data_IF_653044416577
#
_entry.id   IF_653044416577
#
_cell.length_a   1.000
_cell.length_b   1.000
_cell.length_c   1.000
_cell.angle_alpha   90.00
_cell.angle_beta   90.00
_cell.angle_gamma   90.00
#
_symmetry.space_group_name_H-M   'P 1'
#
loop_
_entity.id
_entity.type
_entity.pdbx_description
1 polymer ?
#
# COMPACT_ATOMS: atom_id res chain seq x y z
N UNK A 1 -19.08 -64.75 -19.35
CA UNK A 1 -18.65 -63.78 -18.48
C UNK A 1 -17.60 -62.77 -18.88
N UNK A 2 -18.19 -62.21 -18.38
CA UNK A 2 -17.07 -60.56 -19.47
C UNK A 2 -17.28 -59.53 -18.65
N UNK A 3 -16.05 -59.47 -18.24
CA UNK A 3 -16.00 -58.71 -16.40
C UNK A 3 -15.60 -56.79 -17.40
N UNK A 4 -16.44 -56.10 -17.09
CA UNK A 4 -16.64 -54.81 -17.66
C UNK A 4 -15.25 -53.92 -16.34
N UNK A 5 -14.02 -53.64 -16.98
CA UNK A 5 -13.66 -52.55 -15.90
C UNK A 5 -13.59 -51.18 -16.04
N UNK A 6 -14.25 -50.54 -15.68
CA UNK A 6 -14.50 -49.40 -15.98
C UNK A 6 -13.50 -48.40 -14.81
N UNK A 7 -12.58 -48.22 -14.68
CA UNK A 7 -11.52 -47.61 -14.36
C UNK A 7 -11.60 -45.91 -14.22
N UNK A 8 -13.14 -45.62 -13.76
CA UNK A 8 -13.19 -44.69 -13.18
C UNK A 8 -12.66 -43.67 -12.24
N UNK A 9 -11.17 -43.50 -12.41
CA UNK A 9 -10.23 -43.11 -11.22
C UNK A 9 -10.21 -41.17 -11.42
N UNK A 10 -11.83 -40.91 -10.53
CA UNK A 10 -11.69 -39.68 -10.65
C UNK A 10 -10.59 -38.88 -9.55
N UNK A 11 -10.24 -37.84 -10.73
CA UNK A 11 -9.58 -36.73 -10.43
C UNK A 11 -9.72 -36.05 -9.25
N UNK A 12 -9.86 -35.97 -7.85
CA UNK A 12 -9.78 -34.61 -7.34
C UNK A 12 -8.47 -34.34 -7.19
N UNK A 13 -8.44 -33.57 -7.78
CA UNK A 13 -7.29 -32.18 -7.52
C UNK A 13 -8.37 -31.00 -6.79
N UNK A 14 -8.10 -30.73 -5.75
CA UNK A 14 -8.80 -29.91 -5.44
C UNK A 14 -7.24 -28.92 -5.29
N UNK A 15 -7.54 -28.33 -6.12
CA UNK A 15 -6.79 -27.07 -6.32
C UNK A 15 -6.90 -25.98 -5.24
N UNK A 16 -6.39 -26.00 -4.03
CA UNK A 16 -6.49 -25.03 -3.35
C UNK A 16 -5.92 -23.68 -4.28
N UNK A 17 -6.60 -23.12 -4.38
CA UNK A 17 -6.34 -21.61 -5.67
C UNK A 17 -5.69 -20.54 -4.66
N UNK A 18 -4.57 -20.65 -3.97
CA UNK A 18 -4.29 -19.47 -3.27
C UNK A 18 -2.76 -18.88 -4.15
N UNK A 19 -2.97 -17.19 -4.01
CA UNK A 19 -1.71 -16.37 -4.37
C UNK A 19 -1.19 -15.77 -3.41
N UNK A 20 0.19 -15.62 -3.42
CA UNK A 20 0.84 -15.12 -2.44
C UNK A 20 1.88 -13.80 -3.34
N UNK A 21 1.47 -12.34 -2.67
CA UNK A 21 1.95 -11.40 -2.87
C UNK A 21 3.00 -10.71 -1.66
N UNK A 22 4.47 -11.00 -2.36
CA UNK A 22 5.24 -10.58 -1.65
C UNK A 22 5.63 -8.66 -1.69
N UNK A 23 6.34 -8.71 0.03
CA UNK A 23 6.89 -6.88 -0.21
C UNK A 23 7.55 -6.46 -1.42
N UNK A 24 8.49 -7.74 -2.19
CA UNK A 24 9.05 -7.29 -3.47
C UNK A 24 7.68 -6.50 -4.71
N UNK A 25 7.03 -7.05 -4.63
CA UNK A 25 5.85 -6.91 -5.62
C UNK A 25 4.93 -6.12 -5.39
N UNK A 26 4.85 -6.05 -4.35
CA UNK A 26 4.20 -4.50 -3.23
C UNK A 26 5.03 -3.36 -3.80
N UNK A 27 6.65 -3.48 -3.13
CA UNK A 27 6.85 -2.57 -3.62
C UNK A 27 7.03 -1.80 -5.02
N UNK A 28 7.62 -2.92 -6.02
CA UNK A 28 7.74 -2.57 -7.39
C UNK A 28 6.26 -2.19 -8.24
N UNK A 29 5.12 -2.98 -7.68
CA UNK A 29 3.72 -2.20 -7.60
C UNK A 29 3.63 -0.52 -7.37
N UNK A 30 4.23 -0.13 -6.70
CA UNK A 30 4.12 1.39 -5.42
C UNK A 30 5.57 1.84 -6.62
N UNK A 31 6.87 1.46 -6.71
CA UNK A 31 8.01 2.10 -7.14
C UNK A 31 7.45 2.11 -8.86
N UNK A 32 6.74 2.17 -9.90
CA UNK A 32 5.94 2.05 -11.11
C UNK A 32 5.22 2.97 -11.29
N UNK A 33 4.85 3.51 -9.89
CA UNK A 33 3.94 4.05 -9.71
C UNK A 33 4.21 5.86 -8.61
N UNK A 34 5.19 5.29 -7.92
CA UNK A 34 6.13 6.34 -7.06
C UNK A 34 6.89 8.00 -7.95
N UNK A 35 6.60 7.85 -8.99
CA UNK A 35 6.74 9.68 -9.48
C UNK A 35 5.72 10.84 -8.96
N UNK A 36 5.35 10.57 -8.08
CA UNK A 36 4.63 11.23 -7.28
C UNK A 36 4.53 12.59 -6.18
N UNK A 37 4.81 13.41 -7.56
CA UNK A 37 5.15 15.05 -6.63
C UNK A 37 3.36 15.28 -6.37
N UNK A 38 3.14 15.66 -4.68
CA UNK A 38 2.01 16.43 -5.01
C UNK A 38 1.87 18.04 -4.07
N UNK A 39 1.11 18.46 -5.06
CA UNK A 39 0.82 20.23 -4.22
C UNK A 39 -0.12 20.27 -3.03
N UNK A 40 -0.04 19.97 -1.73
CA UNK A 40 -1.47 20.07 -0.84
C UNK A 40 -1.36 21.52 -0.44
N UNK A 41 -2.33 21.95 0.06
CA UNK A 41 -3.04 22.89 1.24
C UNK A 41 -3.62 24.23 -0.46
N UNK A 42 -3.71 25.70 0.73
CA UNK A 42 -4.56 26.77 -0.59
C UNK A 42 -3.61 27.45 -1.30
N UNK A 43 -3.43 27.33 -2.50
CA UNK A 43 -3.08 27.80 -3.57
C UNK A 43 -3.33 29.34 -3.24
N UNK A 44 -1.66 30.45 -3.15
CA UNK A 44 -1.86 31.69 -2.96
C UNK A 44 -1.51 31.80 -1.80
N UNK A 45 -2.22 31.10 -0.37
CA UNK A 45 -1.72 31.09 0.69
C UNK A 45 -0.81 30.15 1.93
N UNK A 46 -1.28 29.00 1.24
CA UNK A 46 0.36 28.45 1.92
C UNK A 46 -0.25 26.93 1.00
N UNK A 47 1.16 26.52 0.75
CA UNK A 47 0.89 25.14 0.44
C UNK A 47 2.32 24.52 0.40
N UNK A 48 2.34 22.81 0.36
CA UNK A 48 3.49 22.30 0.27
C UNK A 48 3.49 21.51 -0.64
N UNK A 49 4.84 21.06 -2.17
CA UNK A 49 4.85 20.29 -2.69
C UNK A 49 5.93 18.91 -1.92
N UNK A 50 5.35 17.99 -2.19
CA UNK A 50 6.07 16.54 -1.46
C UNK A 50 6.28 15.61 -2.61
N UNK A 51 7.17 15.10 -2.46
CA UNK A 51 7.66 13.97 -3.32
C UNK A 51 8.05 12.92 -2.32
N UNK A 52 7.90 12.09 -2.68
CA UNK A 52 8.02 10.70 -1.96
C UNK A 52 9.49 9.91 -2.87
N UNK A 53 10.19 9.33 -2.19
CA UNK A 53 11.22 8.70 -2.13
C UNK A 53 11.74 7.28 -1.60
N UNK A 54 11.96 6.33 -2.05
CA UNK A 54 12.74 4.98 -1.59
C UNK A 54 11.49 4.31 -0.66
N UNK A 55 10.24 4.09 -1.42
CA UNK A 55 8.90 3.52 -0.42
C UNK A 55 9.62 1.83 -0.15
N UNK A 56 9.51 1.68 1.00
CA UNK A 56 10.03 0.35 1.27
C UNK A 56 8.78 -0.44 1.92
N UNK A 57 8.03 -1.25 1.53
CA UNK A 57 7.23 -2.28 2.13
C UNK A 57 7.84 -3.60 3.36
N UNK A 58 7.12 -3.42 4.46
CA UNK A 58 7.21 -4.61 5.24
C UNK A 58 5.72 -5.42 5.41
N UNK A 59 5.72 -6.57 5.52
CA UNK A 59 4.23 -7.33 5.85
C UNK A 59 4.32 -7.95 7.01
N UNK A 60 3.52 -8.24 8.03
CA UNK A 60 3.92 -8.56 9.14
C UNK A 60 4.93 -8.32 10.13
N UNK A 61 5.48 -7.06 9.94
CA UNK A 61 6.68 -6.72 10.72
C UNK A 61 6.29 -5.56 12.11
N UNK A 62 5.15 -4.96 11.74
CA UNK A 62 5.20 -3.82 12.82
C UNK A 62 3.91 -4.45 13.80
N UNK A 63 3.18 -5.63 13.24
CA UNK A 63 1.69 -6.36 13.36
C UNK A 63 1.68 -7.18 12.94
N UNK A 64 1.18 -8.96 13.31
CA UNK A 64 0.65 -9.65 12.51
C UNK A 64 -0.10 -9.25 11.60
N UNK A 65 -1.07 -8.57 11.40
CA UNK A 65 -1.99 -8.21 10.60
C UNK A 65 -1.75 -6.83 9.92
N UNK A 66 -1.40 -6.56 9.69
CA UNK A 66 -0.81 -5.18 9.08
C UNK A 66 0.38 -4.77 8.35
N UNK A 67 0.62 -4.50 7.32
CA UNK A 67 1.57 -3.81 6.36
C UNK A 67 2.22 -2.37 6.96
N UNK A 68 3.37 -2.35 6.97
CA UNK A 68 4.08 -0.97 6.82
C UNK A 68 4.77 -0.60 5.31
N UNK A 69 4.69 1.00 5.54
CA UNK A 69 5.15 1.48 4.35
C UNK A 69 6.24 2.49 4.89
N UNK A 70 7.22 2.55 4.66
CA UNK A 70 8.51 3.68 5.25
C UNK A 70 8.86 4.40 3.60
N UNK A 71 8.69 5.61 4.00
CA UNK A 71 9.33 6.36 3.39
C UNK A 71 10.45 8.12 3.48
N UNK A 72 10.98 7.59 2.54
CA UNK A 72 11.97 9.15 2.67
C UNK A 72 10.98 10.05 1.62
N UNK A 73 11.42 11.15 2.19
CA UNK A 73 10.16 12.28 1.10
C UNK A 73 11.12 13.65 1.42
N UNK A 74 10.91 14.32 0.45
CA UNK A 74 11.37 16.36 0.23
C UNK A 74 10.15 16.79 0.49
N UNK A 75 9.96 17.86 0.80
CA UNK A 75 8.69 18.72 1.17
C UNK A 75 9.30 20.28 0.83
N UNK A 76 8.53 21.39 0.13
CA UNK A 76 9.10 21.89 0.27
C UNK A 76 7.67 23.06 0.33
N UNK A 77 7.51 23.90 1.60
CA UNK A 77 6.72 24.73 1.98
C UNK A 77 6.67 25.91 1.49
N UNK A 78 5.72 26.28 1.26
CA UNK A 78 5.56 27.96 0.59
C UNK A 78 4.54 28.61 1.39
N UNK A 79 4.57 29.49 2.41
CA UNK A 79 3.77 29.94 3.17
C UNK A 79 3.93 31.75 2.03
N UNK A 80 2.47 32.17 2.22
CA UNK A 80 2.24 33.60 1.64
C UNK A 80 2.84 34.42 2.75
N UNK A 81 4.21 35.54 2.23
CA UNK A 81 4.63 36.67 3.13
C UNK A 81 5.63 35.83 3.95
N UNK A 82 6.56 34.70 3.91
CA UNK A 82 7.43 34.00 4.41
C UNK A 82 8.34 33.14 3.41
N UNK A 83 9.56 33.05 3.28
CA UNK A 83 10.26 32.13 2.45
C UNK A 83 10.14 30.84 2.29
N UNK A 84 10.53 30.31 1.77
CA UNK A 84 10.29 28.75 1.27
C UNK A 84 10.93 27.93 2.11
N UNK A 85 10.56 27.08 2.72
CA UNK A 85 10.94 26.23 3.85
C UNK A 85 11.47 24.46 3.19
N UNK A 86 12.20 23.94 2.72
CA UNK A 86 12.66 22.25 2.39
C UNK A 86 12.97 21.69 3.69
N UNK A 87 12.13 20.61 3.70
CA UNK A 87 11.71 19.31 4.66
C UNK A 87 12.43 18.36 3.62
N UNK A 88 13.05 17.78 4.97
CA UNK A 88 13.39 15.72 4.90
C UNK A 88 12.38 15.50 5.97
N UNK A 89 11.52 14.26 5.37
CA UNK A 89 10.86 13.66 5.83
C UNK A 89 10.92 12.34 5.86
N UNK A 90 11.26 11.71 7.21
CA UNK A 90 11.19 10.17 6.97
C UNK A 90 9.85 9.77 7.96
N UNK A 91 8.71 8.99 7.24
CA UNK A 91 7.44 8.96 7.85
C UNK A 91 8.00 6.89 7.79
N UNK A 92 6.95 6.46 8.70
CA UNK A 92 6.40 5.34 8.49
C UNK A 92 5.21 4.97 8.80
N UNK A 93 4.20 4.33 7.77
CA UNK A 93 3.15 4.07 8.13
C UNK A 93 2.61 3.06 8.39
N UNK A 94 1.41 2.19 9.02
CA UNK A 94 1.19 0.68 9.15
C UNK A 94 -0.46 0.81 8.64
N UNK A 95 -1.06 -0.42 7.96
CA UNK A 95 -2.20 0.02 7.70
C UNK A 95 -2.87 -1.61 8.02
N UNK A 96 -4.13 -2.35 7.84
CA UNK A 96 -4.63 -3.43 7.79
C UNK A 96 -4.60 -3.50 6.29
N UNK A 97 -4.39 -4.62 5.29
CA UNK A 97 -4.89 -4.89 4.21
C UNK A 97 -6.23 -5.77 3.64
N UNK A 98 -7.01 -5.12 3.00
CA UNK A 98 -7.88 -6.16 2.05
C UNK A 98 -8.05 -5.84 1.00
N UNK A 99 -8.29 -7.28 0.36
CA UNK A 99 -8.76 -7.56 -0.80
C UNK A 99 -10.14 -6.69 -1.21
N UNK A 100 -10.33 -5.97 -2.24
CA UNK A 100 -11.54 -5.87 -2.82
C UNK A 100 -11.69 -6.60 -4.35
N UNK A 101 -12.64 -7.34 -3.98
CA UNK A 101 -13.22 -8.60 -5.07
C UNK A 101 -13.33 -7.86 -6.59
N UNK A 102 -13.56 -6.54 -6.40
CA UNK A 102 -14.74 -6.13 -7.58
C UNK A 102 -13.83 -5.49 -8.54
N UNK A 103 -12.52 -4.67 -7.49
CA UNK A 103 -10.94 -4.17 -8.43
C UNK A 103 -9.94 -5.31 -8.76
N UNK A 104 -10.16 -6.44 -7.91
CA UNK A 104 -9.57 -7.75 -8.15
C UNK A 104 -8.06 -6.89 -7.48
N UNK A 105 -7.93 -6.08 -6.55
CA UNK A 105 -6.61 -5.66 -5.76
C UNK A 105 -6.76 -5.25 -4.65
N UNK A 106 -5.75 -5.39 -4.26
CA UNK A 106 -5.65 -5.30 -2.13
C UNK A 106 -5.19 -3.79 -2.09
N UNK A 107 -6.05 -3.35 -1.17
CA UNK A 107 -6.16 -2.01 -0.69
C UNK A 107 -5.59 -1.91 0.93
N UNK A 108 -5.62 -0.41 1.33
CA UNK A 108 -5.15 -0.41 3.09
C UNK A 108 -5.98 0.34 3.20
N UNK A 109 -6.67 -0.33 4.58
CA UNK A 109 -7.44 0.23 5.69
C UNK A 109 -6.92 0.45 7.11
N UNK A 110 -7.42 0.96 8.08
CA UNK A 110 -6.88 1.51 9.45
C UNK A 110 -5.69 1.96 9.46
N UNK A 111 -5.23 3.13 8.45
CA UNK A 111 -3.99 3.38 8.52
C UNK A 111 -3.32 4.29 10.25
N UNK A 112 -1.89 3.92 10.33
CA UNK A 112 -1.64 4.72 11.73
C UNK A 112 -0.54 5.17 11.12
N UNK A 113 0.43 6.56 11.72
CA UNK A 113 1.39 6.65 11.66
C UNK A 113 2.21 5.98 13.01
N UNK A 114 2.99 5.01 12.60
CA UNK A 114 4.03 4.33 13.58
C UNK A 114 5.40 5.38 13.96
N UNK A 115 6.08 6.09 12.94
CA UNK A 115 7.04 7.20 13.54
C UNK A 115 7.15 8.07 12.25
N UNK A 116 7.76 9.23 12.91
CA UNK A 116 7.86 10.78 11.49
C UNK A 116 8.93 10.96 12.43
N UNK A 117 10.25 11.43 11.22
CA UNK A 117 11.35 12.48 11.86
C UNK A 117 10.92 13.30 10.48
N UNK A 118 11.38 14.43 11.13
CA UNK A 118 11.38 15.50 10.05
C UNK A 118 12.46 16.66 10.26
N UNK A 119 13.43 16.70 9.30
CA UNK A 119 14.68 17.61 9.45
C UNK A 119 14.37 19.01 8.58
N UNK A 120 15.05 19.95 9.14
CA UNK A 120 15.16 19.91 10.44
C UNK A 120 14.60 20.12 11.41
N UNK A 121 15.00 19.73 12.56
CA UNK A 121 13.90 19.94 13.69
C UNK A 121 13.40 21.14 14.42
N UNK A 122 13.95 22.25 13.96
CA UNK A 122 13.72 24.06 13.45
C UNK A 122 12.56 24.06 13.10
N UNK A 123 11.33 23.67 13.33
CA UNK A 123 10.57 24.45 12.08
C UNK A 123 9.96 25.55 12.94
N UNK A 124 9.61 26.52 12.04
CA UNK A 124 8.00 27.90 12.53
C UNK A 124 6.91 27.17 12.72
N UNK A 125 6.37 27.98 13.80
CA UNK A 125 5.09 27.48 14.12
C UNK A 125 3.98 27.41 13.41
N UNK A 126 4.16 27.86 11.72
CA UNK A 126 3.09 27.45 11.09
C UNK A 126 3.33 26.37 10.53
N UNK A 127 4.85 26.22 9.86
CA UNK A 127 4.98 24.93 9.57
C UNK A 127 4.55 23.70 10.17
N UNK A 128 5.02 24.12 11.65
CA UNK A 128 4.42 22.60 12.30
C UNK A 128 2.55 22.53 12.34
N UNK A 129 2.02 23.47 12.05
CA UNK A 129 0.76 23.37 12.26
C UNK A 129 0.08 22.94 10.39
N UNK A 130 0.69 22.70 9.74
CA UNK A 130 0.76 22.66 8.14
C UNK A 130 0.71 20.54 8.28
N UNK A 131 1.63 20.53 9.37
CA UNK A 131 2.23 19.00 8.89
C UNK A 131 0.87 17.63 9.66
N UNK A 132 0.11 18.19 10.33
CA UNK A 132 -1.57 16.98 10.65
C UNK A 132 -2.37 16.79 9.46
N UNK A 133 -2.67 18.00 8.56
CA UNK A 133 -3.19 17.90 7.35
C UNK A 133 -2.46 17.50 6.46
N UNK A 134 -1.49 17.47 5.90
CA UNK A 134 -0.36 17.17 5.05
C UNK A 134 -0.33 15.25 5.13
N UNK A 135 -0.20 14.93 6.93
CA UNK A 135 -0.06 13.72 7.03
C UNK A 135 -1.24 12.98 6.56
N UNK A 136 -2.90 13.72 6.94
CA UNK A 136 -3.99 13.09 6.59
C UNK A 136 -4.06 13.11 5.37
N UNK A 137 -4.22 13.95 4.67
CA UNK A 137 -4.31 13.74 2.90
C UNK A 137 -3.03 12.59 2.10
N UNK A 138 -1.99 13.03 2.66
CA UNK A 138 -1.11 11.81 1.91
C UNK A 138 -1.51 10.24 2.95
N UNK A 139 -2.09 10.29 4.15
CA UNK A 139 -3.39 9.12 4.54
C UNK A 139 -4.06 8.37 3.75
N UNK A 140 -4.87 9.73 3.20
CA UNK A 140 -6.29 9.57 2.55
C UNK A 140 -5.66 8.86 0.82
N UNK A 141 -4.59 9.30 0.46
CA UNK A 141 -4.45 9.39 -0.72
C UNK A 141 -3.46 7.77 -0.71
N UNK A 142 -3.36 7.35 0.32
CA UNK A 142 -2.46 5.58 0.43
C UNK A 142 -3.88 4.53 0.58
N UNK A 143 -4.84 4.75 1.53
CA UNK A 143 -6.30 4.42 1.66
C UNK A 143 -7.12 4.21 0.26
N UNK A 144 -6.94 5.33 -0.85
CA UNK A 144 -7.88 5.01 -1.70
C UNK A 144 -7.09 4.56 -3.21
N UNK A 145 -6.25 3.64 -2.41
CA UNK A 145 -5.64 3.29 -4.05
C UNK A 145 -4.92 1.85 -3.82
N UNK A 146 -5.52 0.74 -4.63
CA UNK A 146 -4.20 0.10 -4.47
C UNK A 146 -2.69 0.02 -4.36
N UNK A 147 -2.27 -1.12 -3.33
CA UNK A 147 -1.02 -1.53 -2.98
C UNK A 147 -0.67 -2.28 -4.29
N UNK A 148 -1.64 -3.45 -4.66
CA UNK A 148 -1.32 -4.31 -5.60
C UNK A 148 -2.88 -4.61 -6.03
N UNK A 149 -2.61 -5.05 -7.24
CA UNK A 149 -3.46 -5.56 -8.53
C UNK A 149 -3.16 -6.54 -8.98
N UNK A 150 -4.35 -7.59 -8.57
CA UNK A 150 -4.14 -8.69 -9.49
C UNK A 150 -3.86 -8.62 -11.13
N UNK A 151 -2.62 -9.54 -11.59
CA UNK A 151 -3.09 -9.43 -13.32
C UNK A 151 -4.01 -10.57 -13.90
N UNK A 152 -5.13 -10.10 -14.79
CA UNK A 152 -6.18 -10.57 -15.15
C UNK A 152 -6.29 -11.23 -16.29
N UNK A 153 -4.87 -11.44 -16.80
CA UNK A 153 -3.91 -12.15 -17.92
C UNK A 153 -3.21 -13.07 -17.30
N UNK A 154 -3.07 -13.28 -15.84
CA UNK A 154 -2.56 -14.62 -15.68
C UNK A 154 -3.47 -15.52 -14.76
N UNK A 155 -4.23 -17.05 -15.74
CA UNK A 155 -5.47 -17.62 -15.20
C UNK A 155 -5.10 -17.83 -13.78
N UNK A 156 -4.43 -18.01 -13.17
CA UNK A 156 -4.44 -18.35 -11.37
C UNK A 156 -5.08 -17.18 -10.62
N UNK A 157 -4.65 -16.51 -10.79
CA UNK A 157 -4.96 -14.94 -10.47
C UNK A 157 -6.70 -14.08 -11.10
N UNK A 158 -7.10 -14.61 -12.05
CA UNK A 158 -8.40 -14.35 -12.77
C UNK A 158 -9.25 -15.06 -11.73
N UNK A 159 -9.14 -16.40 -11.65
CA UNK A 159 -9.78 -17.42 -11.25
C UNK A 159 -10.45 -16.95 -9.71
N UNK A 160 -9.44 -16.12 -8.70
CA UNK A 160 -9.43 -15.96 -7.52
C UNK A 160 -10.15 -14.52 -7.32
N UNK A 161 -10.78 -13.75 -8.62
CA UNK A 161 -11.46 -12.80 -8.68
C UNK A 161 -12.96 -13.27 -8.54
N UNK A 162 -13.26 -14.22 -8.83
CA UNK A 162 -14.50 -14.84 -9.14
C UNK A 162 -15.25 -15.59 -7.92
N UNK A 163 -14.08 -15.62 -7.17
CA UNK A 163 -14.36 -16.01 -5.45
C UNK A 163 -14.87 -15.14 -4.32
N UNK A 164 -14.90 -16.01 -2.78
CA UNK A 164 -15.11 -14.97 -1.79
C UNK A 164 -13.87 -15.02 -1.16
N UNK A 165 -12.39 -14.33 -2.06
CA UNK A 165 -11.39 -14.70 -1.73
C UNK A 165 -11.25 -14.41 0.06
N UNK A 166 -10.53 -14.68 0.94
CA UNK A 166 -9.92 -14.60 1.84
C UNK A 166 -8.53 -13.67 2.16
N UNK A 167 -8.46 -12.85 2.35
CA UNK A 167 -6.71 -12.12 2.57
C UNK A 167 -6.22 -12.63 3.88
N UNK A 168 -5.15 -13.10 3.65
CA UNK A 168 -4.45 -13.55 4.87
C UNK A 168 -2.94 -12.75 5.07
N UNK A 169 -2.21 -12.49 5.90
CA UNK A 169 -0.63 -12.55 5.68
C UNK A 169 -0.21 -13.56 6.97
N UNK A 170 0.65 -14.37 5.97
CA UNK A 170 1.66 -15.63 6.43
C UNK A 170 3.38 -15.44 5.81
N UNK A 171 3.84 -15.76 6.31
CA UNK A 171 5.38 -15.45 5.99
C UNK A 171 5.99 -14.17 5.79
N UNK A 172 5.26 -12.99 6.00
CA UNK A 172 5.69 -11.61 5.65
C UNK A 172 4.92 -11.68 4.29
N UNK A 173 4.14 -12.45 3.54
CA UNK A 173 3.42 -12.34 2.42
C UNK A 173 1.71 -12.05 2.71
N UNK A 174 1.08 -11.69 1.78
CA UNK A 174 0.08 -11.24 1.57
C UNK A 174 -0.69 -12.20 0.81
N UNK A 175 -1.63 -13.48 1.00
CA UNK A 175 -2.07 -14.55 0.81
C UNK A 175 -3.64 -14.44 0.44
N UNK A 176 -3.99 -14.60 -1.05
CA UNK A 176 -5.18 -14.78 -1.19
C UNK A 176 -5.82 -16.08 -1.53
N UNK A 177 -6.56 -16.55 -0.70
CA UNK A 177 -7.41 -17.88 -0.90
C UNK A 177 -8.47 -17.93 -1.17
N UNK A 178 -9.80 -18.87 -1.88
CA UNK A 178 -10.58 -19.38 -1.89
C UNK A 178 -10.53 -20.82 -0.51
#
# INVERSE_FOLDING_TARGET
MKIIYTLLLSLLLSSCASYSVTEREIQDYLDDRSGFERTVGFKGLAHANIKFENVKVGIGRVADDRVNLDADSKAQITIQGQSTQNLQIKVSFSAIPYYDKEEGAIFLNDLNVEDIDIQPNELNLPSKQLLSPIIEMVGQYLLTRPVYRLNDEDFKQSMLKTARPELLIKNHELVIQI
#
